data_IF_694073970967
#
_entry.id   IF_694073970967
#
_cell.length_a   1.000
_cell.length_b   1.000
_cell.length_c   1.000
_cell.angle_alpha   90.00
_cell.angle_beta   90.00
_cell.angle_gamma   90.00
#
_symmetry.space_group_name_H-M   'P 1'
#
loop_
_entity.id
_entity.type
_entity.pdbx_description
1 polymer ?
#
# COMPACT_ATOMS: atom_id res chain seq x y z
N UNK A 1 -12.26 35.80 -5.11
CA UNK A 1 -13.12 34.74 -5.24
C UNK A 1 -12.75 33.62 -6.01
N UNK A 2 -11.90 32.76 -5.83
CA UNK A 2 -11.69 31.51 -6.78
C UNK A 2 -11.56 29.93 -5.91
N UNK A 3 -11.81 29.41 -6.22
CA UNK A 3 -12.35 27.47 -5.89
C UNK A 3 -10.85 27.02 -6.04
N UNK A 4 -10.37 26.47 -5.11
CA UNK A 4 -9.10 26.18 -5.23
C UNK A 4 -9.65 23.97 -5.07
N UNK A 5 -9.30 24.33 -6.05
CA UNK A 5 -9.38 21.92 -6.50
C UNK A 5 -8.02 21.46 -6.67
N UNK A 6 -8.10 20.57 -5.23
CA UNK A 6 -6.71 19.56 -5.44
C UNK A 6 -7.78 18.05 -5.13
N UNK A 7 -6.91 17.46 -5.69
CA UNK A 7 -6.83 15.69 -6.18
C UNK A 7 -5.66 15.59 -6.45
N UNK A 8 -4.59 14.23 -6.18
CA UNK A 8 -4.84 13.33 -5.60
C UNK A 8 -3.77 12.76 -4.81
N UNK A 9 -3.87 12.34 -3.71
CA UNK A 9 -2.96 11.42 -2.43
C UNK A 9 -4.05 10.32 -2.21
N UNK A 10 -3.63 8.84 -2.19
CA UNK A 10 -4.23 7.70 -2.02
C UNK A 10 -4.50 7.91 -0.12
N UNK A 11 -5.34 8.23 0.36
CA UNK A 11 -5.68 8.09 1.24
C UNK A 11 -7.19 7.17 1.81
N UNK A 12 -6.77 6.11 2.95
CA UNK A 12 -7.83 5.63 3.35
C UNK A 12 -8.57 6.60 4.15
N UNK A 13 -9.35 7.24 3.35
CA UNK A 13 -10.06 8.09 4.17
C UNK A 13 -11.72 8.30 3.75
N UNK A 14 -12.48 7.85 4.74
CA UNK A 14 -13.48 7.69 5.37
C UNK A 14 -13.97 9.12 5.02
N UNK A 15 -13.82 9.95 3.91
CA UNK A 15 -15.02 10.00 3.27
C UNK A 15 -16.39 10.08 2.57
N UNK A 16 -17.38 10.52 3.65
CA UNK A 16 -18.88 10.25 3.14
C UNK A 16 -19.97 8.83 3.71
N UNK A 17 -19.06 8.61 4.73
CA UNK A 17 -20.08 7.16 5.52
C UNK A 17 -19.57 7.88 7.04
N UNK A 18 -20.51 8.34 7.70
CA UNK A 18 -20.62 8.47 9.22
C UNK A 18 -19.75 7.44 10.23
N UNK A 19 -18.93 7.78 11.06
CA UNK A 19 -17.90 7.38 11.99
C UNK A 19 -18.87 5.72 12.23
N UNK A 20 -20.54 6.20 12.25
CA UNK A 20 -20.84 5.29 12.61
C UNK A 20 -21.41 3.73 11.99
N UNK A 21 -21.17 4.71 10.64
CA UNK A 21 -21.88 3.53 9.49
C UNK A 21 -20.35 2.92 9.25
N UNK A 22 -19.36 2.98 9.01
CA UNK A 22 -17.71 2.79 8.78
C UNK A 22 -17.42 1.85 9.99
N UNK A 23 -17.67 1.87 11.51
CA UNK A 23 -17.67 1.12 12.50
C UNK A 23 -19.28 -0.17 12.06
N UNK A 24 -19.81 0.20 11.89
CA UNK A 24 -21.20 -0.74 11.99
C UNK A 24 -20.54 -1.74 10.65
N UNK A 25 -20.12 -1.45 9.43
CA UNK A 25 -19.73 -2.08 8.06
C UNK A 25 -18.01 -2.69 8.90
N UNK A 26 -17.44 -2.41 9.58
CA UNK A 26 -16.16 -3.46 10.06
C UNK A 26 -17.15 -4.55 11.01
N UNK A 27 -17.91 -3.67 11.75
CA UNK A 27 -18.31 -4.86 12.67
C UNK A 27 -19.35 -6.25 12.08
N UNK A 28 -19.93 -5.43 10.95
CA UNK A 28 -20.67 -6.41 10.03
C UNK A 28 -19.54 -7.34 9.67
N UNK A 29 -18.55 -6.99 8.31
CA UNK A 29 -17.61 -7.75 8.41
C UNK A 29 -17.19 -8.67 8.70
N UNK A 30 -16.58 -8.43 10.27
CA UNK A 30 -15.62 -9.25 11.05
C UNK A 30 -16.94 -10.30 11.89
N UNK A 31 -18.28 -10.16 11.99
CA UNK A 31 -19.12 -10.90 12.12
C UNK A 31 -19.19 -11.74 11.57
N UNK A 32 -19.27 -11.44 9.81
CA UNK A 32 -19.75 -12.55 8.67
C UNK A 32 -18.34 -13.04 8.62
N UNK A 33 -17.44 -12.71 8.63
CA UNK A 33 -15.76 -13.38 8.84
C UNK A 33 -16.05 -14.62 9.57
N UNK A 34 -16.42 -14.24 11.31
CA UNK A 34 -16.72 -15.49 12.40
C UNK A 34 -17.60 -16.39 11.90
N UNK A 35 -18.48 -16.07 11.33
CA UNK A 35 -19.22 -16.93 10.79
C UNK A 35 -19.11 -18.19 9.39
N UNK A 36 -18.27 -17.04 8.84
CA UNK A 36 -17.50 -18.24 7.52
C UNK A 36 -16.53 -18.96 8.33
N UNK A 37 -15.29 -18.57 9.32
CA UNK A 37 -14.90 -19.74 9.93
C UNK A 37 -15.58 -20.84 10.59
N UNK A 38 -16.59 -20.25 11.53
CA UNK A 38 -17.12 -21.49 11.94
C UNK A 38 -17.88 -22.58 11.00
N UNK A 39 -18.35 -21.66 10.14
CA UNK A 39 -19.30 -22.39 9.16
C UNK A 39 -18.25 -23.30 8.43
N UNK A 40 -16.97 -23.08 8.06
CA UNK A 40 -16.18 -23.73 7.27
C UNK A 40 -15.79 -24.65 8.03
N UNK A 41 -15.14 -24.66 8.74
CA UNK A 41 -14.78 -25.73 10.16
C UNK A 41 -15.82 -26.98 10.61
N UNK A 42 -17.42 -26.63 10.59
CA UNK A 42 -18.55 -27.30 10.77
C UNK A 42 -18.53 -28.01 9.78
N UNK A 43 -18.92 -27.36 8.22
CA UNK A 43 -18.28 -28.14 7.30
C UNK A 43 -17.81 -28.83 6.82
N UNK A 44 -16.27 -28.31 7.38
CA UNK A 44 -15.26 -29.16 6.30
C UNK A 44 -15.00 -28.50 5.01
N UNK A 45 -15.36 -26.68 4.64
CA UNK A 45 -15.04 -26.55 3.46
C UNK A 45 -13.81 -25.62 3.37
N UNK A 46 -12.92 -26.03 2.73
CA UNK A 46 -12.12 -25.22 2.66
C UNK A 46 -12.15 -23.50 1.88
N UNK A 47 -13.35 -23.80 0.88
CA UNK A 47 -13.78 -22.48 0.47
C UNK A 47 -14.01 -21.79 0.86
N UNK A 48 -15.01 -21.92 2.07
CA UNK A 48 -15.81 -21.14 2.85
C UNK A 48 -14.46 -20.45 3.68
N UNK A 49 -13.63 -21.29 4.46
CA UNK A 49 -12.68 -20.71 4.91
C UNK A 49 -11.53 -19.98 3.99
N UNK A 50 -11.00 -19.99 2.80
CA UNK A 50 -10.53 -19.31 1.92
C UNK A 50 -11.24 -17.74 2.29
N UNK A 51 -12.54 -17.69 1.80
CA UNK A 51 -13.02 -16.74 1.96
C UNK A 51 -13.10 -15.86 3.09
N UNK A 52 -13.06 -16.36 4.36
CA UNK A 52 -13.49 -16.09 5.68
C UNK A 52 -11.86 -15.21 5.54
N UNK A 53 -10.85 -16.08 5.37
CA UNK A 53 -9.34 -15.44 5.99
C UNK A 53 -9.13 -14.10 4.86
N UNK A 54 -9.40 -14.19 3.84
CA UNK A 54 -9.43 -12.96 2.62
C UNK A 54 -10.31 -11.64 3.88
N UNK A 55 -11.35 -11.79 3.82
CA UNK A 55 -12.35 -11.19 4.63
C UNK A 55 -11.57 -10.53 5.91
N UNK A 56 -11.26 -11.50 6.46
CA UNK A 56 -10.47 -11.60 8.04
C UNK A 56 -9.08 -10.88 7.58
N UNK A 57 -8.32 -10.91 7.11
CA UNK A 57 -7.25 -10.22 6.61
C UNK A 57 -7.37 -8.41 6.16
N UNK A 58 -8.91 -8.20 5.71
CA UNK A 58 -9.10 -6.86 5.33
C UNK A 58 -9.42 -6.20 6.13
N UNK A 59 -10.22 -6.39 7.74
CA UNK A 59 -10.59 -6.23 8.72
C UNK A 59 -9.69 -5.70 9.43
N UNK A 60 -8.80 -6.86 9.14
CA UNK A 60 -7.06 -7.15 10.05
C UNK A 60 -5.98 -5.57 9.41
N UNK A 61 -6.28 -5.43 8.35
CA UNK A 61 -5.46 -4.21 7.80
C UNK A 61 -5.88 -2.93 8.06
N UNK A 62 -7.14 -2.76 8.55
CA UNK A 62 -8.23 -1.68 8.76
C UNK A 62 -7.84 -1.92 10.77
N UNK A 63 -7.88 -2.63 11.47
CA UNK A 63 -7.26 -2.39 12.39
C UNK A 63 -5.83 -2.02 12.96
N UNK A 64 -4.75 -2.87 11.74
CA UNK A 64 -3.47 -2.42 11.93
C UNK A 64 -3.50 -0.91 11.32
N UNK A 65 -4.34 -0.33 10.19
CA UNK A 65 -3.64 0.85 9.90
C UNK A 65 -4.29 1.70 11.28
N UNK A 66 -5.65 1.69 11.49
CA UNK A 66 -6.36 2.34 12.97
C UNK A 66 -5.15 2.43 13.88
N UNK A 67 -4.14 1.29 14.55
CA UNK A 67 -3.17 1.19 16.07
C UNK A 67 -1.84 2.06 14.98
N UNK A 68 -1.79 2.00 13.65
CA UNK A 68 -0.93 2.17 13.18
C UNK A 68 -0.56 3.62 13.10
N UNK A 69 -1.58 4.35 12.59
CA UNK A 69 -2.19 5.69 12.44
C UNK A 69 -2.01 6.60 13.87
N UNK A 70 -2.57 5.79 14.72
CA UNK A 70 -2.81 6.04 16.32
C UNK A 70 -0.98 6.40 17.19
N UNK A 71 -0.44 5.47 16.40
CA UNK A 71 1.05 5.33 16.49
C UNK A 71 1.94 6.85 15.73
N UNK A 72 1.46 6.76 14.50
CA UNK A 72 1.86 7.71 13.64
C UNK A 72 1.72 8.98 13.93
N UNK A 73 0.65 9.43 15.06
CA UNK A 73 0.57 10.56 15.31
C UNK A 73 1.19 10.93 16.20
N UNK A 74 2.37 10.23 17.17
CA UNK A 74 2.83 10.41 18.27
C UNK A 74 4.13 11.67 17.49
N UNK A 75 4.08 12.43 18.94
CA UNK A 75 5.14 13.69 17.98
C UNK A 75 6.74 12.46 18.32
N UNK A 76 7.60 13.04 17.24
CA UNK A 76 8.89 13.13 17.30
C UNK A 76 9.58 13.00 18.34
N UNK A 77 10.76 11.81 18.80
CA UNK A 77 11.78 11.80 20.07
C UNK A 77 13.39 11.87 19.50
N UNK A 78 13.59 11.63 20.61
CA UNK A 78 14.87 11.58 20.48
C UNK A 78 15.47 9.91 19.51
N UNK A 79 14.67 8.56 19.81
CA UNK A 79 15.30 7.63 19.53
C UNK A 79 14.08 7.44 17.96
N UNK A 80 13.17 8.57 17.47
CA UNK A 80 12.45 8.46 16.22
C UNK A 80 12.54 9.84 15.79
N UNK A 81 13.90 10.76 15.17
CA UNK A 81 13.37 11.85 14.99
C UNK A 81 12.44 12.05 13.55
N UNK A 82 12.39 11.53 12.99
CA UNK A 82 11.14 11.77 11.76
C UNK A 82 9.74 11.29 12.62
N UNK A 83 9.96 10.84 13.55
CA UNK A 83 8.25 10.35 14.43
C UNK A 83 7.96 8.91 13.75
N UNK A 84 6.95 8.48 13.85
CA UNK A 84 6.36 7.32 13.63
C UNK A 84 5.32 6.73 12.45
N UNK A 85 5.70 7.56 11.71
CA UNK A 85 4.70 7.63 10.51
C UNK A 85 5.10 6.55 9.77
N UNK A 86 6.38 5.71 9.89
CA UNK A 86 6.71 4.65 9.05
C UNK A 86 6.29 3.47 9.86
N UNK A 87 5.35 3.39 10.45
CA UNK A 87 4.97 2.51 11.33
C UNK A 87 3.45 2.02 10.37
N UNK A 88 3.05 2.77 9.97
CA UNK A 88 1.73 2.42 8.84
C UNK A 88 2.31 1.20 7.41
N UNK A 89 3.26 1.61 7.55
CA UNK A 89 4.12 0.78 6.70
C UNK A 89 4.71 -0.63 6.82
N UNK A 90 5.00 -0.60 8.09
CA UNK A 90 5.27 -2.01 8.36
C UNK A 90 4.07 -2.85 9.03
N UNK A 91 2.93 -2.15 9.38
CA UNK A 91 1.73 -2.69 9.79
C UNK A 91 0.99 -3.65 8.41
N UNK A 92 1.31 -2.44 7.37
CA UNK A 92 0.58 -2.99 5.61
C UNK A 92 1.74 -4.63 5.49
N UNK A 93 3.38 -4.03 5.71
CA UNK A 93 3.82 -5.19 5.17
C UNK A 93 3.49 -6.79 6.40
N UNK A 94 3.51 -6.47 7.54
CA UNK A 94 2.92 -7.15 8.10
C UNK A 94 1.64 -8.17 7.18
N UNK A 95 0.53 -7.43 7.56
CA UNK A 95 -0.69 -7.92 6.81
C UNK A 95 -0.55 -8.61 5.19
N UNK A 96 0.14 -8.19 4.89
CA UNK A 96 0.53 -8.36 3.20
C UNK A 96 1.41 -9.99 3.52
N UNK A 97 2.46 -10.11 4.19
CA UNK A 97 3.20 -10.97 4.51
C UNK A 97 2.04 -12.54 5.36
N UNK A 98 1.23 -12.32 6.60
CA UNK A 98 0.28 -12.61 6.63
C UNK A 98 -0.91 -13.34 5.53
N UNK A 99 -1.49 -12.22 4.99
CA UNK A 99 -2.14 -13.27 4.12
C UNK A 99 -1.40 -13.88 3.20
N UNK A 100 -0.31 -13.60 2.55
CA UNK A 100 0.47 -14.44 1.61
C UNK A 100 0.63 -16.20 2.44
N UNK A 101 1.06 -15.96 3.53
CA UNK A 101 1.62 -17.61 4.48
C UNK A 101 0.06 -18.43 4.03
N UNK A 102 -1.02 -17.30 4.38
CA UNK A 102 -2.06 -18.13 4.61
C UNK A 102 -2.73 -18.61 3.39
N UNK A 103 -2.52 -17.68 2.52
CA UNK A 103 -2.81 -18.27 0.85
C UNK A 103 -1.86 -19.40 0.20
N UNK A 104 -0.65 -19.65 0.97
CA UNK A 104 0.30 -20.70 0.35
C UNK A 104 -0.62 -22.22 1.58
N UNK A 105 -0.36 -21.59 2.83
CA UNK A 105 -0.90 -22.60 3.64
C UNK A 105 -2.26 -23.24 3.04
N UNK A 106 -3.40 -22.65 2.54
CA UNK A 106 -4.49 -23.00 1.82
C UNK A 106 -4.34 -23.57 0.55
N UNK A 107 -3.43 -23.60 -0.42
CA UNK A 107 -2.70 -24.42 -1.52
C UNK A 107 -2.40 -25.48 -1.02
N UNK A 108 -1.26 -26.04 -0.14
CA UNK A 108 -1.08 -27.09 0.57
C UNK A 108 -1.92 -27.87 1.01
N UNK A 109 -2.92 -27.31 2.02
CA UNK A 109 -4.10 -28.28 2.69
C UNK A 109 -4.65 -28.55 1.40
N UNK A 110 -4.95 -27.88 0.49
CA UNK A 110 -6.14 -27.98 -0.63
C UNK A 110 -5.71 -29.21 -1.13
N UNK A 111 -3.74 -29.52 -1.68
CA UNK A 111 -3.40 -30.64 -2.11
C UNK A 111 -3.34 -31.71 -1.61
N UNK A 112 -3.48 -31.35 0.12
CA UNK A 112 -3.63 -32.53 0.98
C UNK A 112 -5.07 -33.41 0.97
N UNK A 113 -6.46 -32.67 1.16
CA UNK A 113 -7.16 -32.97 0.71
C UNK A 113 -7.81 -33.34 -0.52
N UNK A 114 -6.59 -33.11 -1.83
CA UNK A 114 -7.03 -34.30 -3.18
C UNK A 114 -6.30 -35.38 -2.97
N UNK A 115 -5.22 -35.73 -2.15
CA UNK A 115 -4.97 -36.72 -1.78
C UNK A 115 -5.55 -37.93 -0.41
N UNK A 116 -6.68 -37.01 0.85
CA UNK A 116 -7.38 -37.82 1.06
C UNK A 116 -8.65 -37.33 1.71
N UNK A 117 -9.80 -37.43 0.44
CA UNK A 117 -10.90 -36.40 0.21
C UNK A 117 -11.82 -36.27 1.66
N UNK A 118 -11.71 -35.18 2.04
CA UNK A 118 -13.11 -35.42 3.07
C UNK A 118 -14.25 -34.74 2.98
N UNK A 119 -15.46 -35.35 3.85
CA UNK A 119 -16.90 -34.73 3.42
C UNK A 119 -16.43 -33.54 3.56
N UNK A 120 -17.19 -32.82 2.68
CA UNK A 120 -17.98 -31.34 2.87
C UNK A 120 -19.73 -31.02 3.36
N UNK A 121 -20.14 -30.75 3.77
CA UNK A 121 -21.43 -30.38 4.41
C UNK A 121 -22.17 -29.05 3.34
N UNK A 122 -22.37 -29.38 2.39
CA UNK A 122 -23.17 -28.53 1.06
C UNK A 122 -23.94 -27.65 1.74
N UNK A 123 -24.99 -27.62 2.72
CA UNK A 123 -26.37 -27.00 3.15
C UNK A 123 -25.63 -25.92 3.66
N UNK A 124 -24.80 -26.38 4.70
CA UNK A 124 -24.22 -25.27 6.01
C UNK A 124 -23.00 -24.31 4.78
N UNK A 125 -22.10 -25.11 3.83
CA UNK A 125 -21.96 -24.21 3.13
C UNK A 125 -22.32 -22.79 2.38
N UNK A 126 -23.70 -23.61 1.67
CA UNK A 126 -24.77 -22.13 0.92
C UNK A 126 -24.93 -21.49 1.87
N UNK A 127 -25.30 -21.86 2.44
CA UNK A 127 -26.48 -21.04 3.65
C UNK A 127 -25.38 -19.93 4.48
N UNK A 128 -24.14 -19.97 4.69
CA UNK A 128 -23.06 -19.21 5.23
C UNK A 128 -22.76 -18.35 3.94
N UNK A 129 -22.25 -19.24 2.81
CA UNK A 129 -21.83 -18.21 1.62
C UNK A 129 -23.05 -17.68 1.34
N UNK A 130 -24.30 -17.74 0.93
CA UNK A 130 -25.49 -17.10 0.65
C UNK A 130 -25.71 -15.85 1.82
N UNK A 131 -25.21 -15.69 2.86
CA UNK A 131 -25.48 -14.83 3.86
C UNK A 131 -24.31 -13.62 3.53
N UNK A 132 -23.07 -13.54 3.10
CA UNK A 132 -21.93 -13.47 3.07
C UNK A 132 -22.44 -12.94 1.66
N UNK A 133 -22.94 -13.06 0.36
CA UNK A 133 -23.40 -13.08 -0.96
C UNK A 133 -24.18 -11.69 -0.41
N UNK A 134 -25.34 -11.81 0.14
CA UNK A 134 -26.30 -10.99 0.25
C UNK A 134 -25.88 -9.49 0.94
N UNK A 135 -24.81 -9.37 2.17
CA UNK A 135 -24.01 -8.41 2.71
C UNK A 135 -22.92 -7.88 1.81
N UNK A 136 -22.48 -8.68 1.13
CA UNK A 136 -21.68 -7.99 -0.12
C UNK A 136 -22.31 -7.09 -0.98
N UNK A 137 -23.16 -7.58 -1.92
CA UNK A 137 -24.40 -7.27 -2.91
C UNK A 137 -24.72 -5.85 -1.98
N UNK A 138 -25.44 -5.76 -0.99
CA UNK A 138 -25.73 -4.68 0.00
C UNK A 138 -24.83 -3.86 0.18
N UNK A 139 -23.64 -3.67 0.71
CA UNK A 139 -22.40 -3.14 0.40
C UNK A 139 -22.63 -2.45 -0.78
N UNK A 140 -21.71 -3.33 -1.77
CA UNK A 140 -21.27 -3.05 -3.28
C UNK A 140 -22.86 -1.76 -3.78
N UNK A 141 -23.92 -2.22 -3.91
CA UNK A 141 -25.12 -1.58 -4.10
C UNK A 141 -25.11 0.25 -3.26
N UNK A 142 -24.75 -0.12 -1.95
CA UNK A 142 -24.74 1.76 -1.08
C UNK A 142 -23.29 2.41 -1.87
N UNK A 143 -22.28 1.70 -2.15
CA UNK A 143 -20.91 2.22 -2.77
C UNK A 143 -21.46 2.41 -4.05
N UNK A 144 -21.79 1.90 -5.31
CA UNK A 144 -21.83 1.97 -6.42
C UNK A 144 -22.04 3.43 -7.08
N UNK A 145 -23.12 4.06 -5.68
CA UNK A 145 -23.59 5.78 -6.04
C UNK A 145 -22.41 6.51 -6.24
N UNK A 146 -21.41 6.47 -4.88
CA UNK A 146 -19.95 6.99 -4.71
C UNK A 146 -19.24 6.83 -5.66
N UNK A 147 -19.44 5.57 -6.43
CA UNK A 147 -18.00 4.59 -7.10
C UNK A 147 -17.53 5.54 -8.76
N UNK A 148 -18.78 6.40 -9.20
CA UNK A 148 -18.69 7.18 -10.13
C UNK A 148 -17.80 8.79 -9.75
N UNK A 149 -17.77 9.13 -8.51
CA UNK A 149 -17.57 10.48 -8.08
C UNK A 149 -15.86 10.31 -7.44
N UNK A 150 -15.61 9.14 -7.15
CA UNK A 150 -14.15 8.69 -6.63
C UNK A 150 -13.66 7.72 -6.62
N UNK A 151 -12.73 7.68 -6.79
CA UNK A 151 -11.36 6.40 -7.29
C UNK A 151 -11.63 5.80 -6.08
N UNK A 152 -11.77 6.58 -4.64
CA UNK A 152 -11.57 5.75 -3.53
C UNK A 152 -13.03 4.70 -3.36
N UNK A 153 -14.32 5.35 -4.01
CA UNK A 153 -15.12 4.85 -4.09
C UNK A 153 -15.43 3.42 -4.90
N UNK A 154 -14.64 3.93 -6.28
CA UNK A 154 -14.49 2.88 -7.03
C UNK A 154 -13.94 1.37 -6.45
N UNK A 155 -12.41 1.69 -5.44
CA UNK A 155 -11.80 0.74 -5.35
C UNK A 155 -12.74 -0.11 -4.58
N UNK A 156 -13.77 0.73 -3.55
CA UNK A 156 -14.10 -0.23 -2.58
C UNK A 156 -15.43 -1.15 -3.34
N UNK A 157 -16.38 -0.14 -4.50
CA UNK A 157 -17.05 -1.27 -5.15
C UNK A 157 -16.55 -2.73 -5.67
N UNK A 158 -15.70 -2.19 -6.60
CA UNK A 158 -14.74 -3.60 -7.00
C UNK A 158 -14.28 -4.21 -6.35
N UNK A 159 -13.85 -3.50 -5.28
CA UNK A 159 -13.89 -5.01 -3.54
C UNK A 159 -14.86 -5.71 -3.26
N UNK A 160 -15.72 -5.64 -3.04
CA UNK A 160 -17.36 -5.98 -2.59
C UNK A 160 -17.59 -6.70 -3.72
N UNK A 161 -17.85 -6.30 -5.00
CA UNK A 161 -18.06 -7.19 -6.36
C UNK A 161 -16.85 -8.09 -6.27
N UNK A 162 -15.41 -7.96 -6.20
CA UNK A 162 -14.51 -9.56 -6.14
C UNK A 162 -15.46 -10.48 -4.60
N UNK A 163 -15.37 -9.89 -3.76
CA UNK A 163 -15.82 -11.14 -2.09
C UNK A 163 -17.47 -11.49 -2.87
N UNK A 164 -18.25 -10.62 -3.59
CA UNK A 164 -19.67 -11.13 -3.70
C UNK A 164 -19.49 -11.95 -4.89
N UNK A 165 -18.40 -11.98 -5.79
CA UNK A 165 -17.75 -13.51 -6.97
C UNK A 165 -17.54 -14.74 -6.20
N UNK A 166 -16.52 -14.08 -4.98
CA UNK A 166 -16.13 -15.39 -4.48
C UNK A 166 -17.19 -16.50 -3.65
N UNK A 167 -18.28 -15.45 -2.90
CA UNK A 167 -19.35 -16.30 -2.64
C UNK A 167 -19.99 -17.02 -3.46
N UNK A 168 -20.15 -16.20 -4.65
CA UNK A 168 -20.71 -17.03 -5.67
C UNK A 168 -20.47 -18.02 -5.67
N UNK A 169 -18.63 -18.45 -6.18
CA UNK A 169 -18.14 -19.69 -6.09
C UNK A 169 -18.22 -20.54 -5.36
N UNK A 170 -18.39 -19.92 -4.11
CA UNK A 170 -18.31 -20.78 -2.98
C UNK A 170 -19.87 -21.49 -2.93
N UNK A 171 -20.62 -20.81 -3.37
CA UNK A 171 -22.18 -21.84 -3.85
C UNK A 171 -22.60 -22.21 -4.54
N UNK A 172 -21.69 -22.29 -5.71
CA UNK A 172 -21.93 -23.02 -6.67
C UNK A 172 -20.64 -24.49 -6.44
N UNK A 173 -19.78 -24.41 -5.53
CA UNK A 173 -19.34 -25.48 -4.91
C UNK A 173 -20.53 -25.87 -4.00
N UNK A 174 -20.91 -25.46 -2.94
CA UNK A 174 -21.58 -26.22 -2.75
C UNK A 174 -22.92 -26.88 -3.08
N UNK A 175 -23.95 -26.22 -3.87
CA UNK A 175 -24.81 -26.85 -5.18
C UNK A 175 -24.25 -28.35 -5.50
N UNK A 176 -22.99 -27.94 -6.11
CA UNK A 176 -22.32 -29.12 -6.96
C UNK A 176 -22.30 -30.24 -5.61
N UNK A 177 -21.96 -30.08 -4.90
CA UNK A 177 -21.11 -31.15 -3.78
C UNK A 177 -22.99 -31.54 -3.14
N UNK A 178 -23.96 -31.09 -2.91
CA UNK A 178 -25.60 -31.67 -2.54
C UNK A 178 -25.80 -32.45 -3.58
N UNK A 179 -26.05 -32.03 -4.73
CA UNK A 179 -26.60 -32.82 -5.98
C UNK A 179 -25.53 -34.08 -6.56
N UNK A 180 -24.22 -34.11 -6.61
CA UNK A 180 -23.71 -34.86 -6.89
C UNK A 180 -22.22 -35.68 -6.57
N UNK A 181 -22.26 -35.49 -5.02
CA UNK A 181 -21.28 -35.73 -4.04
C UNK A 181 -19.94 -35.25 -4.69
N UNK A 182 -19.50 -33.63 -5.36
CA UNK A 182 -18.38 -33.39 -5.97
C UNK A 182 -17.39 -32.71 -5.22
N UNK A 183 -17.05 -33.35 -4.11
CA UNK A 183 -16.22 -32.27 -3.14
C UNK A 183 -15.14 -32.01 -3.81
N UNK A 184 -14.69 -32.31 -5.01
CA UNK A 184 -13.50 -31.72 -6.03
C UNK A 184 -13.68 -30.00 -5.88
N UNK A 185 -15.36 -30.01 -6.42
CA UNK A 185 -15.86 -28.42 -6.50
C UNK A 185 -15.15 -27.19 -5.61
N UNK A 186 -15.12 -28.12 -3.69
CA UNK A 186 -15.01 -27.18 -3.00
C UNK A 186 -13.08 -26.75 -3.04
N UNK A 187 -12.65 -28.21 -3.51
CA UNK A 187 -11.10 -27.71 -3.31
C UNK A 187 -10.86 -26.78 -4.61
N UNK A 188 -11.09 -26.75 -5.57
CA UNK A 188 -10.94 -26.23 -7.15
C UNK A 188 -11.17 -24.47 -6.89
N UNK A 189 -12.56 -24.35 -6.27
CA UNK A 189 -12.89 -22.64 -5.37
C UNK A 189 -12.08 -22.24 -4.74
N UNK A 190 -11.63 -23.30 -3.08
CA UNK A 190 -10.27 -23.01 -2.73
C UNK A 190 -8.91 -22.52 -3.30
N UNK A 191 -8.44 -23.42 -4.37
CA UNK A 191 -7.41 -23.13 -4.90
C UNK A 191 -7.50 -21.83 -6.20
N UNK A 192 -8.19 -21.41 -6.55
CA UNK A 192 -9.09 -20.28 -7.22
C UNK A 192 -8.97 -19.39 -6.49
N UNK A 193 -9.47 -19.27 -4.96
CA UNK A 193 -9.47 -17.92 -3.76
C UNK A 193 -8.31 -17.93 -3.61
N UNK A 194 -7.67 -18.74 -3.14
CA UNK A 194 -6.62 -18.60 -2.71
C UNK A 194 -4.97 -17.98 -3.56
N UNK A 195 -5.27 -18.44 -4.58
CA UNK A 195 -4.42 -18.14 -6.03
C UNK A 195 -4.40 -16.29 -6.23
N UNK A 196 -6.05 -15.86 -6.55
CA UNK A 196 -6.27 -14.43 -6.44
C UNK A 196 -5.75 -13.64 -5.15
N UNK A 197 -5.80 -14.21 -3.74
CA UNK A 197 -5.46 -13.44 -2.61
C UNK A 197 -3.57 -13.90 -2.86
N UNK A 198 -3.13 -14.57 -3.08
CA UNK A 198 -1.74 -14.51 -3.43
C UNK A 198 -0.88 -13.65 -4.51
N UNK A 199 -1.76 -13.23 -6.00
CA UNK A 199 -1.60 -12.63 -6.81
C UNK A 199 -1.86 -11.06 -6.09
N UNK A 200 -2.87 -10.94 -5.15
CA UNK A 200 -3.26 -10.03 -5.00
C UNK A 200 -1.97 -9.17 -4.21
N UNK A 201 -1.27 -10.34 -3.05
CA UNK A 201 -0.01 -9.94 -2.18
C UNK A 201 0.85 -9.30 -2.67
N UNK A 202 1.22 -10.79 -3.78
CA UNK A 202 2.58 -10.14 -4.45
C UNK A 202 2.81 -9.27 -5.48
N UNK A 203 1.78 -8.64 -6.06
CA UNK A 203 1.47 -7.44 -6.71
C UNK A 203 1.42 -6.18 -5.86
N UNK A 204 1.10 -6.31 -4.44
CA UNK A 204 1.31 -5.23 -3.50
C UNK A 204 3.06 -5.30 -3.22
N UNK A 205 3.13 -6.21 -2.63
CA UNK A 205 4.40 -6.51 -1.92
C UNK A 205 5.63 -5.10 -2.07
N UNK A 206 5.98 -5.49 -3.60
CA UNK A 206 7.06 -4.80 -3.97
C UNK A 206 6.98 -3.24 -3.84
N UNK A 207 5.77 -2.51 -3.62
CA UNK A 207 5.27 -1.21 -4.02
C UNK A 207 5.56 -1.12 -2.21
N UNK A 208 4.98 -1.61 -1.22
CA UNK A 208 5.51 -1.81 -0.01
C UNK A 208 6.65 -1.66 0.87
N UNK A 209 7.69 -2.90 0.23
CA UNK A 209 9.04 -2.62 0.43
C UNK A 209 9.80 -1.54 0.03
N UNK A 210 9.24 -1.01 -1.33
CA UNK A 210 9.65 0.27 -2.02
C UNK A 210 9.75 1.28 -0.70
N UNK A 211 8.28 1.65 -0.40
CA UNK A 211 8.06 2.59 0.33
C UNK A 211 8.83 2.70 1.88
N UNK A 212 9.14 1.53 2.53
CA UNK A 212 10.10 1.14 3.55
C UNK A 212 11.48 1.05 3.26
N UNK A 213 12.19 0.92 1.96
CA UNK A 213 13.44 1.52 1.42
C UNK A 213 13.68 2.99 1.57
N UNK A 214 12.22 3.76 1.82
CA UNK A 214 12.65 5.19 0.80
C UNK A 214 12.54 5.70 0.15
N UNK A 215 11.98 5.09 -1.34
CA UNK A 215 12.23 5.16 -2.32
C UNK A 215 11.03 6.21 -2.71
N UNK A 216 11.70 6.95 -3.82
CA UNK A 216 10.60 7.93 -4.37
C UNK A 216 9.47 7.51 -4.99
N UNK A 217 8.31 7.78 -4.73
CA UNK A 217 6.87 7.09 -5.16
C UNK A 217 6.75 6.40 -6.95
N UNK A 218 7.67 7.52 -7.98
CA UNK A 218 7.29 7.47 -9.44
C UNK A 218 8.66 7.83 -9.47
N UNK A 219 9.25 7.82 -10.68
CA UNK A 219 10.11 8.34 -11.08
C UNK A 219 10.42 9.89 -12.15
N UNK A 220 8.71 10.02 -12.41
CA UNK A 220 8.30 11.28 -12.96
C UNK A 220 8.41 12.10 -12.02
N UNK A 221 8.40 11.80 -10.72
CA UNK A 221 7.76 13.13 -9.63
C UNK A 221 9.48 13.14 -9.07
N UNK A 222 10.52 12.33 -9.27
CA UNK A 222 11.59 12.84 -9.06
C UNK A 222 12.21 13.93 -10.28
N UNK A 223 12.13 13.87 -11.34
CA UNK A 223 12.43 14.57 -12.39
C UNK A 223 11.72 16.42 -12.79
N UNK A 224 10.62 15.98 -12.04
CA UNK A 224 9.54 17.22 -11.67
C UNK A 224 9.93 18.14 -11.03
N UNK A 225 10.40 17.81 -9.74
CA UNK A 225 11.15 18.15 -8.92
C UNK A 225 12.61 18.89 -8.99
N UNK A 226 13.28 18.00 -9.37
CA UNK A 226 14.65 18.62 -10.43
C UNK A 226 14.50 20.34 -11.11
N UNK A 227 13.73 19.54 -11.72
CA UNK A 227 13.67 20.56 -13.04
C UNK A 227 12.76 21.89 -12.58
N UNK A 228 11.74 21.55 -11.33
CA UNK A 228 11.25 22.91 -10.55
C UNK A 228 12.33 23.85 -9.94
N UNK A 229 12.79 23.12 -9.39
CA UNK A 229 13.72 23.42 -8.44
C UNK A 229 15.21 24.41 -9.60
N UNK A 230 15.94 23.80 -10.44
CA UNK A 230 16.58 24.49 -11.31
C UNK A 230 15.96 25.69 -12.47
N UNK A 231 14.59 25.53 -12.21
CA UNK A 231 13.56 26.42 -12.98
C UNK A 231 13.48 27.92 -11.81
N UNK A 232 13.99 27.75 -10.67
CA UNK A 232 13.71 29.10 -9.55
C UNK A 232 14.96 29.95 -9.77
N UNK A 233 14.77 31.23 -9.97
CA UNK A 233 15.25 32.72 -9.74
C UNK A 233 16.01 32.41 -8.13
N UNK A 234 17.55 32.15 -8.75
CA UNK A 234 18.55 32.21 -7.68
C UNK A 234 19.12 30.81 -7.35
N UNK A 235 18.72 29.86 -8.35
CA UNK A 235 19.28 28.61 -7.92
C UNK A 235 20.14 28.35 -9.61
N UNK A 236 21.42 28.24 -9.73
CA UNK A 236 22.67 27.95 -10.84
C UNK A 236 22.17 26.61 -11.42
N UNK A 237 21.81 25.56 -10.18
CA UNK A 237 22.26 23.95 -10.36
C UNK A 237 21.92 23.40 -9.22
N UNK A 238 21.03 22.23 -9.21
CA UNK A 238 21.14 21.28 -8.02
C UNK A 238 21.75 19.87 -8.20
N UNK A 239 21.86 19.33 -7.50
CA UNK A 239 22.75 18.01 -6.90
C UNK A 239 22.54 17.05 -5.88
N UNK A 240 22.98 15.73 -6.02
CA UNK A 240 23.02 15.17 -4.74
C UNK A 240 21.43 15.12 -4.47
N UNK A 241 20.71 15.02 -5.30
CA UNK A 241 19.36 14.88 -4.78
C UNK A 241 18.45 13.51 -4.18
N UNK A 242 18.13 13.73 -3.00
CA UNK A 242 17.96 12.37 -1.87
C UNK A 242 16.53 13.17 -1.96
N UNK A 243 15.58 12.50 -2.30
CA UNK A 243 14.04 12.41 -1.29
C UNK A 243 13.41 10.62 -1.21
N UNK A 244 12.48 11.21 -0.39
CA UNK A 244 12.19 9.63 0.50
C UNK A 244 10.92 10.43 1.09
N UNK A 245 9.94 8.74 1.43
CA UNK A 245 9.20 9.36 2.13
C UNK A 245 9.22 8.76 3.47
N UNK A 246 8.82 9.76 4.68
CA UNK A 246 8.38 10.19 6.15
C UNK A 246 6.86 9.24 6.60
N UNK A 247 6.54 7.90 5.47
CA UNK A 247 5.10 7.64 5.62
C UNK A 247 4.35 7.42 4.48
N UNK A 248 3.30 7.75 4.79
CA UNK A 248 2.42 7.66 3.38
C UNK A 248 2.21 9.09 2.95
N UNK A 249 2.12 9.82 3.62
CA UNK A 249 1.70 11.35 3.50
C UNK A 249 2.80 12.65 3.49
N UNK A 250 4.02 12.28 4.40
CA UNK A 250 4.81 12.93 4.22
C UNK A 250 6.24 12.65 3.47
N UNK A 251 6.85 13.57 3.10
CA UNK A 251 7.81 13.78 1.73
C UNK A 251 8.84 14.41 2.33
N UNK A 252 10.03 13.75 2.75
CA UNK A 252 11.46 14.57 3.09
C UNK A 252 12.41 15.27 1.57
N UNK A 253 12.98 15.92 1.62
CA UNK A 253 14.03 16.15 0.49
C UNK A 253 15.34 16.99 1.01
N UNK A 254 16.51 15.85 0.34
CA UNK A 254 17.92 16.89 0.78
C UNK A 254 18.32 17.27 -0.56
N UNK A 255 19.50 18.32 -0.52
CA UNK A 255 19.99 18.49 -2.16
C UNK A 255 20.69 19.78 -1.98
N UNK A 256 21.90 19.86 -2.94
CA UNK A 256 22.46 20.77 -3.01
C UNK A 256 22.14 21.47 -4.00
N UNK A 257 22.56 22.87 -3.09
CA UNK A 257 21.97 24.21 -4.69
C UNK A 257 23.39 24.85 -4.50
N UNK A 258 23.39 25.17 -6.00
CA UNK A 258 24.69 26.04 -6.34
C UNK A 258 24.47 27.47 -6.72
N UNK A 259 24.25 28.26 -5.63
CA UNK A 259 23.40 29.79 -5.79
C UNK A 259 23.76 30.44 -6.62
N UNK A 260 23.20 31.62 -7.09
CA UNK A 260 23.80 32.48 -8.11
C UNK A 260 23.99 33.86 -7.68
N UNK A 261 24.79 33.50 -6.73
CA UNK A 261 24.88 35.06 -5.58
C UNK A 261 25.88 34.59 -4.10
N UNK A 262 26.50 35.54 -3.84
CA UNK A 262 27.92 34.95 -3.12
C UNK A 262 27.53 35.43 -1.77
N UNK A 263 26.02 35.61 -1.16
CA UNK A 263 25.65 35.49 0.05
C UNK A 263 24.32 34.50 0.65
N UNK A 264 24.86 34.50 2.21
CA UNK A 264 24.01 33.73 3.11
C UNK A 264 22.93 34.48 3.51
N UNK A 265 22.49 35.43 3.27
CA UNK A 265 21.40 36.38 3.77
C UNK A 265 20.33 36.02 2.27
N UNK A 266 21.20 36.39 1.51
CA UNK A 266 20.66 35.72 0.18
C UNK A 266 19.71 34.12 -0.02
N UNK A 267 21.00 33.24 0.43
CA UNK A 267 20.47 32.00 -0.11
C UNK A 267 19.55 31.64 1.44
N UNK A 268 19.16 32.11 2.58
CA UNK A 268 18.46 31.73 3.49
C UNK A 268 17.25 32.72 3.38
N UNK A 269 16.78 33.52 2.48
CA UNK A 269 15.52 34.02 1.44
C UNK A 269 15.25 32.98 0.44
N UNK A 270 16.10 32.17 -0.14
CA UNK A 270 15.78 31.65 -1.35
C UNK A 270 15.27 29.97 -0.56
N UNK A 271 15.67 29.53 0.56
CA UNK A 271 15.85 28.28 1.00
C UNK A 271 14.07 28.52 1.38
N UNK A 272 13.50 29.54 2.48
CA UNK A 272 12.46 29.98 2.25
C UNK A 272 11.66 30.13 1.70
N UNK A 273 11.73 30.58 0.36
CA UNK A 273 10.67 30.73 -0.45
C UNK A 273 10.64 29.06 -1.23
N UNK A 274 11.81 28.63 -1.19
CA UNK A 274 12.03 26.99 -2.05
C UNK A 274 11.11 25.93 -0.90
N UNK A 275 11.34 26.17 0.20
CA UNK A 275 10.56 25.48 1.60
C UNK A 275 9.19 25.48 1.29
N UNK A 276 8.36 26.81 0.99
CA UNK A 276 7.20 26.95 1.11
C UNK A 276 6.28 26.57 -0.48
N UNK A 277 7.20 26.78 -1.75
CA UNK A 277 6.86 26.84 -2.55
C UNK A 277 6.51 24.86 -3.04
N UNK A 278 7.68 24.08 -2.30
CA UNK A 278 7.64 22.92 -2.63
C UNK A 278 6.80 22.14 -1.64
N UNK A 279 6.29 22.18 -0.12
CA UNK A 279 5.39 21.89 0.62
C UNK A 279 4.01 22.43 -0.50
N UNK A 280 3.77 23.70 -0.87
CA UNK A 280 2.53 23.64 -1.43
C UNK A 280 2.12 22.63 -3.05
N UNK A 281 3.59 22.47 -4.03
CA UNK A 281 3.57 21.87 -4.89
C UNK A 281 3.49 20.35 -4.87
N UNK A 282 4.30 19.79 -3.99
CA UNK A 282 4.63 18.76 -4.03
C UNK A 282 5.00 17.97 -2.75
N UNK A 283 4.08 18.89 -1.60
CA UNK A 283 3.57 18.32 -0.29
C UNK A 283 5.15 17.85 0.95
N UNK A 284 6.24 18.11 0.14
CA UNK A 284 7.75 17.90 0.72
C UNK A 284 7.64 18.96 1.78
N UNK A 285 7.37 18.68 3.05
CA UNK A 285 6.97 19.30 4.66
C UNK A 285 8.43 19.55 4.87
N UNK A 286 9.55 18.53 4.95
CA UNK A 286 11.20 18.80 5.16
C UNK A 286 11.90 18.72 3.81
N UNK A 287 13.17 19.70 4.17
CA UNK A 287 13.45 19.99 3.30
C UNK A 287 15.03 20.85 3.80
N UNK A 288 15.78 19.97 3.55
CA UNK A 288 17.09 20.42 3.36
C UNK A 288 18.27 21.04 2.38
N UNK A 289 18.91 21.82 2.33
CA UNK A 289 19.27 22.60 1.35
C UNK A 289 20.75 22.80 1.64
N UNK A 290 22.09 22.29 1.13
CA UNK A 290 23.17 22.70 1.38
C UNK A 290 23.64 23.38 0.11
N UNK A 291 24.37 24.92 0.75
CA UNK A 291 25.23 25.53 -0.01
C UNK A 291 26.39 25.03 -0.76
N UNK A 292 26.31 24.81 -2.26
CA UNK A 292 27.56 24.66 -2.96
C UNK A 292 28.25 25.71 -3.83
N UNK A 293 29.15 25.72 -3.74
CA UNK A 293 29.95 26.45 -4.90
C UNK A 293 30.11 25.52 -6.36
N UNK A 294 30.12 26.25 -7.27
CA UNK A 294 30.07 25.20 -8.52
C UNK A 294 31.74 24.54 -8.53
N UNK A 295 32.48 25.13 -7.58
CA UNK A 295 33.96 23.72 -8.12
C UNK A 295 34.27 22.90 -7.09
N UNK A 296 32.88 22.78 -5.98
CA UNK A 296 33.52 21.48 -5.28
C UNK A 296 32.66 20.23 -5.27
N UNK A 297 31.93 19.98 -6.26
CA UNK A 297 30.92 19.04 -6.52
C UNK A 297 30.91 18.26 -7.77
N UNK A 298 30.52 16.86 -7.50
CA UNK A 298 29.70 16.40 -8.79
C UNK A 298 29.09 17.08 -8.58
N UNK A 299 28.57 16.90 -10.03
CA UNK A 299 27.29 17.36 -10.72
C UNK A 299 26.55 16.38 -10.96
N UNK A 300 26.30 15.21 -10.33
CA UNK A 300 24.98 13.72 -10.53
C UNK A 300 24.46 14.38 -9.77
N UNK A 301 23.45 14.41 -10.15
CA UNK A 301 21.99 14.33 -9.18
C UNK A 301 21.39 13.24 -8.57
N UNK A 302 21.99 12.31 -8.85
CA UNK A 302 22.37 10.83 -7.55
C UNK A 302 23.96 10.34 -7.97
N UNK A 303 24.40 10.60 -6.63
CA UNK A 303 25.72 9.47 -6.09
C UNK A 303 25.71 8.37 -6.70
N UNK A 304 26.78 8.02 -7.70
CA UNK A 304 27.03 7.05 -7.71
C UNK A 304 27.74 6.05 -6.85
N UNK A 305 26.74 5.38 -6.00
CA UNK A 305 27.91 4.35 -5.06
C UNK A 305 28.64 3.55 -5.57
N UNK A 306 29.79 3.90 -5.81
CA UNK A 306 31.31 3.29 -6.24
C UNK A 306 31.62 2.60 -4.81
N UNK A 307 31.78 1.43 -4.48
CA UNK A 307 32.45 0.75 -3.54
C UNK A 307 33.97 1.82 -3.73
N UNK A 308 34.38 2.17 -2.61
CA UNK A 308 35.67 3.03 -2.33
C UNK A 308 36.59 1.96 -2.32
N UNK A 309 37.39 1.61 -3.15
CA UNK A 309 38.34 0.28 -3.33
C UNK A 309 38.29 0.24 -4.81
N UNK A 310 39.32 1.11 -5.53
CA UNK A 310 40.07 0.72 -7.07
C UNK A 310 40.78 2.01 -7.09
N UNK A 311 41.91 2.43 -6.43
CA UNK A 311 43.39 3.19 -6.91
C UNK A 311 43.92 2.01 -8.29
N UNK A 312 43.54 2.90 -9.47
CA UNK A 312 43.87 2.11 -10.60
C UNK A 312 45.13 3.05 -10.66
N UNK A 313 46.20 3.04 -10.31
CA UNK A 313 47.25 3.78 -10.45
C UNK A 313 47.53 3.87 -12.00
N UNK A 314 47.77 5.10 -12.40
CA UNK A 314 47.86 5.41 -13.73
C UNK A 314 49.83 5.48 -14.04
N UNK A 315 49.77 4.53 -14.79
CA UNK A 315 51.02 4.53 -15.67
C UNK A 315 51.40 5.60 -16.20
N UNK A 316 52.14 6.22 -15.90
CA UNK A 316 53.31 7.39 -16.54
C UNK A 316 54.15 7.20 -16.61
N UNK A 317 55.22 5.76 -17.43
CA UNK A 317 56.98 6.15 -17.70
C UNK A 317 57.04 6.92 -19.12
N UNK A 318 56.73 8.18 -19.06
CA UNK A 318 57.32 9.16 -19.83
C UNK A 318 58.48 8.87 -20.84
N UNK A 319 58.16 9.01 -22.09
CA UNK A 319 59.54 8.74 -22.98
C UNK A 319 59.81 10.43 -22.93
N UNK A 320 60.76 10.32 -22.33
CA UNK A 320 61.56 11.54 -23.14
C UNK A 320 63.16 11.58 -21.94
#
# INVERSE_FOLDING_TARGET
MVQSGGHSGHSHGEEQLSDRQLVLAVAINVLLTLAQIIGGIVSGSLALIADALHNFSDAASLGLAWFARRIGRRPADKLMTFGYAQGEVVAALINLTTLLIIGFYLIVEAINRFADPQPVEGWTVIAVAGVALVIDLVTAFIVYRGAHESINMKAAFLHNVSDALASVGVIVAGVLIILYDLYLADLVITLIIAGYVIWQGITLLPRTVRLLMGAVPDELEFDRIVEFLEGQQGVESVHHVHIWNLGEHHRALETHIVPSFDSLAAFEELKLSLRARLTQRFGIAHATFEACLARDCENALVADHHPAGGRTDHDDQSDQ
#
